data_IF_395022239625
#
_entry.id   IF_395022239625
#
_cell.length_a   1.000
_cell.length_b   1.000
_cell.length_c   1.000
_cell.angle_alpha   90.00
_cell.angle_beta   90.00
_cell.angle_gamma   90.00
#
_symmetry.space_group_name_H-M   'P 1'
#
loop_
_entity.id
_entity.type
_entity.pdbx_description
1 polymer ?
#
# COMPACT_ATOMS: atom_id res chain seq x y z
N UNK A 1 -13.69 -36.38 34.01
CA UNK A 1 -12.42 -36.22 32.78
C UNK A 1 -13.56 -35.22 31.40
N UNK A 2 -12.21 -34.18 31.44
CA UNK A 2 -13.33 -33.23 30.63
C UNK A 2 -11.98 -31.65 30.12
N UNK A 3 -11.15 -31.80 29.26
CA UNK A 3 -10.65 -31.34 28.74
C UNK A 3 -11.47 -30.96 27.21
N UNK A 4 -12.14 -29.59 27.42
CA UNK A 4 -12.27 -28.81 26.05
C UNK A 4 -11.64 -28.09 25.43
N UNK A 5 -10.74 -28.47 24.50
CA UNK A 5 -10.16 -27.57 23.68
C UNK A 5 -10.35 -26.78 22.77
N UNK A 6 -11.29 -25.88 23.14
CA UNK A 6 -11.62 -24.70 21.93
C UNK A 6 -10.83 -23.87 21.03
N UNK A 7 -10.61 -24.58 19.87
CA UNK A 7 -9.71 -24.00 19.00
C UNK A 7 -10.55 -22.85 18.30
N UNK A 8 -10.55 -21.72 18.77
CA UNK A 8 -11.00 -20.49 18.47
C UNK A 8 -10.21 -20.39 17.04
N UNK A 9 -11.78 -21.29 15.69
CA UNK A 9 -11.07 -20.77 14.72
C UNK A 9 -11.33 -19.30 14.20
N UNK A 10 -10.03 -18.37 14.11
CA UNK A 10 -10.58 -17.16 13.79
C UNK A 10 -10.66 -17.53 12.07
N UNK A 11 -11.78 -17.10 12.21
CA UNK A 11 -12.31 -17.20 10.40
C UNK A 11 -12.38 -15.69 9.66
N UNK A 12 -11.41 -15.38 9.75
CA UNK A 12 -10.60 -13.81 9.47
C UNK A 12 -10.47 -13.92 8.02
N UNK A 13 -11.25 -12.92 7.39
CA UNK A 13 -11.21 -12.93 5.85
C UNK A 13 -9.68 -11.76 5.89
N UNK A 14 -8.68 -12.21 5.59
CA UNK A 14 -7.54 -12.22 4.78
C UNK A 14 -7.16 -12.16 3.72
N UNK A 15 -6.63 -11.72 2.88
CA UNK A 15 -6.51 -11.30 1.13
C UNK A 15 -6.86 -10.26 0.46
N UNK A 16 -7.13 -10.77 -0.33
CA UNK A 16 -7.33 -9.76 -1.68
C UNK A 16 -8.91 -10.13 -2.41
N UNK A 17 -9.68 -8.78 -2.90
CA UNK A 17 -10.78 -9.25 -3.57
C UNK A 17 -10.32 -8.31 -4.96
N UNK A 18 -10.38 -8.61 -5.87
CA UNK A 18 -10.11 -8.34 -7.45
C UNK A 18 -11.41 -8.18 -7.86
N UNK A 19 -12.37 -7.17 -8.74
CA UNK A 19 -13.36 -7.38 -9.35
C UNK A 19 -13.00 -6.43 -10.68
N UNK A 20 -14.39 -6.30 -11.40
CA UNK A 20 -14.40 -5.33 -12.81
C UNK A 20 -14.60 -3.95 -12.48
N UNK A 21 -14.42 -3.35 -10.94
CA UNK A 21 -14.20 -1.95 -10.51
C UNK A 21 -12.84 -1.65 -9.45
N UNK A 22 -12.99 -2.67 -8.81
CA UNK A 22 -12.16 -2.23 -7.61
C UNK A 22 -11.22 -3.36 -7.38
N UNK A 23 -9.84 -3.01 -6.60
CA UNK A 23 -9.28 -3.86 -5.87
C UNK A 23 -8.85 -3.54 -4.35
N UNK A 24 -9.42 -4.64 -3.17
CA UNK A 24 -9.01 -4.60 -1.87
C UNK A 24 -8.47 -5.67 -1.45
N UNK A 25 -7.60 -5.09 -0.10
CA UNK A 25 -7.22 -5.40 0.42
C UNK A 25 -7.85 -5.93 2.27
N UNK A 26 -8.22 -6.86 2.29
CA UNK A 26 -8.97 -7.14 3.70
C UNK A 26 -7.52 -8.11 5.26
N UNK A 27 -7.95 -7.42 5.78
CA UNK A 27 -6.54 -7.00 7.01
C UNK A 27 -7.50 -7.48 8.27
N UNK A 28 -6.82 -8.14 9.52
CA UNK A 28 -7.67 -8.79 10.62
C UNK A 28 -7.98 -7.04 11.42
N UNK A 29 -7.79 -5.52 11.00
CA UNK A 29 -8.29 -4.54 11.96
C UNK A 29 -9.04 -3.48 11.10
N UNK A 30 -9.57 -4.43 9.63
CA UNK A 30 -10.18 -3.88 8.65
C UNK A 30 -9.67 -4.16 7.27
N UNK A 31 -9.46 -2.73 6.34
CA UNK A 31 -9.16 -2.94 4.57
C UNK A 31 -9.27 -1.41 4.26
N UNK A 32 -8.51 -1.73 2.84
CA UNK A 32 -8.59 -0.62 2.24
C UNK A 32 -9.08 -1.01 1.01
N UNK A 33 -9.77 -0.45 0.09
CA UNK A 33 -9.97 -0.42 -1.10
C UNK A 33 -9.80 0.84 -1.98
N UNK A 34 -9.50 0.33 -3.46
CA UNK A 34 -9.21 1.67 -4.77
C UNK A 34 -9.66 0.96 -5.96
N UNK A 35 -10.60 2.04 -6.89
CA UNK A 35 -11.35 1.69 -7.94
C UNK A 35 -10.11 1.55 -8.61
N UNK A 36 -9.65 1.08 -10.08
CA UNK A 36 -9.09 0.52 -10.80
C UNK A 36 -8.67 2.14 -11.59
N UNK A 37 -9.82 2.70 -11.78
CA UNK A 37 -9.46 3.95 -12.67
C UNK A 37 -8.53 5.08 -11.67
N UNK A 38 -8.35 4.73 -10.17
CA UNK A 38 -7.21 5.35 -9.78
C UNK A 38 -5.92 4.85 -9.22
N UNK A 39 -6.28 3.92 -9.80
CA UNK A 39 -4.41 3.08 -10.17
C UNK A 39 -3.71 3.00 -11.57
N UNK A 40 -2.28 3.59 -11.54
CA UNK A 40 -1.81 4.18 -12.31
C UNK A 40 -0.95 3.05 -12.58
N UNK A 41 -0.20 2.13 -12.07
CA UNK A 41 0.36 0.53 -12.17
C UNK A 41 0.16 -0.10 -10.88
N UNK A 42 0.97 -1.26 -11.33
CA UNK A 42 1.02 -2.32 -10.12
C UNK A 42 2.22 -3.46 -10.51
N UNK A 43 3.19 -3.50 -9.23
CA UNK A 43 4.48 -3.50 -9.65
C UNK A 43 5.27 -4.32 -8.48
N UNK A 44 6.12 -5.53 -8.94
CA UNK A 44 7.04 -6.07 -7.91
C UNK A 44 7.82 -5.21 -7.99
N UNK A 45 8.81 -4.81 -6.85
CA UNK A 45 9.26 -3.94 -6.58
C UNK A 45 11.08 -4.53 -6.40
N UNK A 46 12.22 -3.62 -6.84
CA UNK A 46 13.59 -3.86 -6.74
C UNK A 46 14.32 -3.02 -6.01
N UNK A 47 15.37 -3.78 -5.08
CA UNK A 47 16.24 -2.63 -4.84
C UNK A 47 17.58 -2.49 -4.90
N UNK A 48 17.90 -1.55 -5.56
CA UNK A 48 19.61 -1.06 -5.95
C UNK A 48 20.53 -0.46 -4.60
N UNK A 49 21.47 -1.66 -5.19
CA UNK A 49 22.37 -1.41 -4.58
C UNK A 49 23.78 -1.27 -5.07
N UNK A 50 25.37 -0.25 -5.32
CA UNK A 50 25.58 -0.56 -5.58
C UNK A 50 25.87 -1.32 -7.47
N UNK A 51 25.27 -0.91 -8.22
CA UNK A 51 24.91 -1.49 -9.56
C UNK A 51 23.97 -2.89 -9.25
N UNK A 52 23.92 -3.35 -8.26
CA UNK A 52 23.55 -5.11 -7.91
C UNK A 52 21.68 -4.44 -7.94
N UNK A 53 20.38 -5.03 -8.60
CA UNK A 53 19.62 -5.01 -8.25
C UNK A 53 18.86 -6.12 -8.06
N UNK A 54 17.81 -6.71 -6.71
CA UNK A 54 17.56 -7.57 -6.23
C UNK A 54 16.24 -7.50 -5.85
N UNK A 55 15.09 -8.20 -5.92
CA UNK A 55 13.68 -8.21 -5.36
C UNK A 55 13.70 -8.16 -4.02
N UNK A 56 12.59 -7.42 -3.59
CA UNK A 56 12.30 -7.17 -2.28
C UNK A 56 10.90 -7.77 -2.67
N UNK A 57 10.38 -8.22 -0.56
CA UNK A 57 9.12 -8.70 -0.52
C UNK A 57 7.78 -7.45 -0.51
N UNK A 58 7.73 -7.14 -1.48
CA UNK A 58 7.01 -6.06 -2.10
C UNK A 58 6.71 -5.72 -2.92
N UNK A 59 5.04 -5.63 -3.32
CA UNK A 59 4.44 -4.99 -4.45
C UNK A 59 4.18 -3.60 -4.47
N UNK A 60 4.46 -2.72 -5.34
CA UNK A 60 3.88 -1.15 -4.83
C UNK A 60 2.82 -1.13 -6.44
N UNK A 61 2.00 -0.26 -5.60
CA UNK A 61 0.73 0.36 -6.16
C UNK A 61 1.04 2.22 -6.69
N UNK A 62 0.74 2.76 -7.53
CA UNK A 62 1.07 3.54 -8.24
C UNK A 62 -0.12 4.22 -8.15
N UNK A 63 -0.67 5.40 -7.30
CA UNK A 63 -1.84 5.77 -7.08
C UNK A 63 -2.30 7.71 -7.72
N UNK A 64 -3.21 7.55 -8.39
CA UNK A 64 -3.24 8.21 -9.26
C UNK A 64 -3.72 10.15 -8.17
N UNK A 65 -5.06 9.90 -7.77
CA UNK A 65 -5.51 10.80 -6.48
C UNK A 65 -5.64 10.27 -5.25
N UNK A 66 -4.93 10.70 -4.55
CA UNK A 66 -4.37 10.04 -2.96
C UNK A 66 -5.94 10.36 -1.79
N UNK A 67 -6.74 11.60 -2.31
CA UNK A 67 -8.01 12.37 -1.95
C UNK A 67 -8.80 11.51 -1.64
N UNK A 68 -9.15 10.45 -3.10
CA UNK A 68 -10.35 9.81 -3.39
C UNK A 68 -9.81 8.59 -2.56
N UNK A 69 -8.21 7.92 -2.63
CA UNK A 69 -7.93 7.02 -1.41
C UNK A 69 -7.97 6.73 -0.08
N UNK A 70 -7.80 8.20 0.33
CA UNK A 70 -7.31 8.94 2.20
C UNK A 70 -8.80 8.93 2.56
N UNK A 71 -9.88 9.78 1.83
CA UNK A 71 -11.09 10.02 2.41
C UNK A 71 -12.14 8.55 2.99
N UNK A 72 -11.39 7.55 2.44
CA UNK A 72 -12.17 6.23 2.54
C UNK A 72 -11.52 5.46 3.80
N UNK A 73 -10.47 5.18 3.84
CA UNK A 73 -9.66 4.72 4.50
C UNK A 73 -9.84 4.55 6.25
N UNK A 74 -10.06 3.95 6.77
CA UNK A 74 -10.28 3.72 8.79
C UNK A 74 -8.69 4.42 9.34
N UNK A 75 -9.00 5.32 10.52
CA UNK A 75 -8.12 5.56 10.90
C UNK A 75 -6.78 4.24 11.63
N UNK A 76 -7.65 3.42 11.79
CA UNK A 76 -6.91 1.75 12.26
C UNK A 76 -5.92 1.29 11.03
N UNK A 77 -6.94 1.09 10.06
CA UNK A 77 -5.95 0.70 8.77
C UNK A 77 -4.58 2.09 8.11
N UNK A 78 -4.65 2.90 8.75
CA UNK A 78 -3.54 3.92 7.95
C UNK A 78 -2.69 3.56 9.32
N UNK A 79 -2.72 3.27 10.78
CA UNK A 79 -1.80 3.56 11.32
C UNK A 79 -1.14 2.25 11.25
N UNK A 80 -2.03 1.06 10.33
CA UNK A 80 -1.30 -0.36 10.69
C UNK A 80 -0.42 -0.47 9.29
N UNK A 81 -0.73 0.34 8.10
CA UNK A 81 -0.05 0.99 6.86
C UNK A 81 1.27 1.33 7.63
N UNK A 82 1.14 2.32 8.21
CA UNK A 82 2.50 3.48 8.66
C UNK A 82 3.11 2.48 9.77
N UNK A 83 3.28 1.42 10.42
CA UNK A 83 3.80 0.88 10.74
C UNK A 83 4.77 -0.62 10.26
N UNK A 84 3.38 -1.19 9.44
CA UNK A 84 4.10 -2.18 8.87
C UNK A 84 5.00 -1.56 7.76
N UNK A 85 5.07 -0.29 6.90
CA UNK A 85 5.69 -0.14 6.09
C UNK A 85 7.13 1.12 6.76
N UNK A 86 7.17 1.30 7.71
CA UNK A 86 8.73 1.44 8.35
C UNK A 86 9.78 0.77 7.90
N UNK A 87 10.04 -0.27 7.64
CA UNK A 87 11.22 -1.23 7.24
C UNK A 87 11.36 -0.60 5.91
N UNK A 88 10.67 -0.66 5.27
CA UNK A 88 10.21 -0.16 3.57
C UNK A 88 11.08 1.26 3.43
N UNK A 89 10.17 2.05 4.20
CA UNK A 89 10.93 3.57 4.26
C UNK A 89 11.92 3.88 5.02
N UNK A 90 12.96 3.12 5.85
CA UNK A 90 14.35 3.02 6.07
C UNK A 90 15.09 2.42 4.85
N UNK A 91 14.91 1.33 4.41
CA UNK A 91 15.21 0.66 3.27
C UNK A 91 15.53 2.11 2.18
N UNK A 92 14.24 2.61 1.41
CA UNK A 92 14.25 3.36 0.30
C UNK A 92 15.22 4.42 0.98
N UNK A 93 15.21 5.46 2.14
CA UNK A 93 16.24 6.43 2.76
C UNK A 93 17.00 5.57 2.01
N UNK A 94 17.64 4.60 3.18
CA UNK A 94 19.29 4.03 2.73
C UNK A 94 19.95 3.88 1.24
N UNK A 95 18.98 3.67 0.72
CA UNK A 95 19.43 3.66 -1.20
C UNK A 95 19.43 4.90 -1.23
N UNK A 96 19.62 5.84 -1.38
CA UNK A 96 19.37 7.37 -1.51
C UNK A 96 20.51 7.71 -0.42
N UNK A 97 20.95 7.04 0.45
CA UNK A 97 22.04 8.17 1.37
C UNK A 97 21.17 8.97 2.31
N UNK A 98 19.95 8.84 2.46
CA UNK A 98 18.99 10.08 3.39
C UNK A 98 18.57 9.61 4.63
N UNK A 99 19.37 8.27 4.97
CA UNK A 99 19.19 7.71 6.53
C UNK A 99 18.94 8.61 7.48
N UNK A 100 19.71 9.93 7.79
CA UNK A 100 18.79 10.79 8.73
C UNK A 100 18.15 11.75 8.98
N UNK A 101 17.24 11.53 7.71
CA UNK A 101 15.97 12.13 7.53
C UNK A 101 14.55 11.20 8.33
N UNK A 102 14.94 9.88 8.55
CA UNK A 102 14.23 9.17 8.71
C UNK A 102 13.17 9.32 9.97
N UNK A 103 13.53 9.54 11.02
CA UNK A 103 12.09 10.23 12.07
C UNK A 103 11.31 11.45 11.48
N UNK A 104 11.89 11.89 11.33
CA UNK A 104 11.04 12.91 10.53
C UNK A 104 10.03 12.66 9.47
N UNK A 105 10.08 11.20 8.35
CA UNK A 105 8.95 10.83 7.77
C UNK A 105 8.29 9.94 8.84
N UNK A 106 8.74 9.21 9.87
CA UNK A 106 8.24 8.17 10.83
C UNK A 106 6.91 8.73 11.60
N UNK A 107 6.81 10.00 11.94
CA UNK A 107 5.66 10.84 12.34
C UNK A 107 5.80 12.61 11.73
N UNK A 108 5.26 12.18 10.76
CA UNK A 108 5.19 13.39 10.13
C UNK A 108 3.35 13.69 9.83
N UNK A 109 3.38 14.68 11.07
CA UNK A 109 1.78 15.37 11.46
C UNK A 109 1.85 16.79 10.48
N UNK A 110 2.66 17.02 9.88
CA UNK A 110 2.25 18.17 9.10
C UNK A 110 0.92 18.16 8.19
N UNK A 111 0.02 19.09 7.67
CA UNK A 111 -1.28 18.89 7.00
C UNK A 111 -1.00 18.95 5.79
N UNK A 112 -1.48 17.98 5.29
CA UNK A 112 -0.91 17.73 3.59
C UNK A 112 -1.80 18.33 2.65
N UNK A 113 -2.11 19.00 1.75
CA UNK A 113 -2.53 20.12 0.64
C UNK A 113 -2.82 19.01 -0.19
N UNK A 114 -3.97 19.05 -1.07
CA UNK A 114 -4.53 18.14 -1.80
C UNK A 114 -4.39 19.13 -3.33
N UNK A 115 -4.32 18.02 -4.39
CA UNK A 115 -4.33 19.16 -5.72
C UNK A 115 -5.33 20.14 -5.66
N UNK A 116 -6.54 19.65 -4.92
CA UNK A 116 -7.56 21.17 -5.38
C UNK A 116 -7.60 22.25 -4.44
N UNK A 117 -6.19 22.22 -3.52
CA UNK A 117 -6.09 23.46 -2.66
C UNK A 117 -7.07 22.96 -0.99
N UNK A 118 -7.70 22.06 -0.81
CA UNK A 118 -7.82 21.58 0.14
C UNK A 118 -7.14 20.76 1.03
N UNK A 119 -6.91 20.91 2.34
CA UNK A 119 -6.15 20.40 3.04
C UNK A 119 -6.45 18.75 4.29
N UNK A 120 -6.09 18.31 4.22
CA UNK A 120 -6.26 16.99 5.73
C UNK A 120 -5.26 17.06 6.94
N UNK A 121 -5.49 16.76 7.78
CA UNK A 121 -5.03 16.64 9.20
C UNK A 121 -4.89 15.49 9.44
N UNK A 122 -3.74 15.35 10.55
CA UNK A 122 -3.57 14.10 11.78
C UNK A 122 -3.08 12.68 11.00
N UNK A 123 -3.63 11.51 11.19
CA UNK A 123 -3.27 10.55 10.90
C UNK A 123 -3.75 10.39 9.49
N UNK A 124 -4.67 10.95 8.53
CA UNK A 124 -4.70 11.23 7.30
C UNK A 124 -3.44 12.10 6.28
N UNK A 125 -3.24 12.84 6.89
CA UNK A 125 -2.33 13.87 6.58
C UNK A 125 -0.57 13.25 6.73
N UNK A 126 -0.51 12.06 8.01
CA UNK A 126 0.50 11.49 8.11
C UNK A 126 0.21 10.48 6.89
N UNK A 127 -0.63 9.59 6.48
CA UNK A 127 -0.49 9.10 5.56
C UNK A 127 -0.12 9.18 4.05
N UNK A 128 -0.91 10.53 3.76
CA UNK A 128 -0.50 11.27 2.85
C UNK A 128 1.12 11.50 2.63
N UNK A 129 1.49 12.33 3.59
CA UNK A 129 2.81 12.34 3.15
C UNK A 129 3.80 11.19 3.40
N UNK A 130 3.71 10.10 3.98
CA UNK A 130 4.55 9.06 4.12
C UNK A 130 4.11 8.65 2.32
N UNK A 131 3.17 8.41 2.09
CA UNK A 131 2.71 8.20 0.32
C UNK A 131 3.88 8.91 -0.67
N UNK A 132 3.97 10.21 0.06
CA UNK A 132 4.47 11.13 -0.95
C UNK A 132 5.98 10.89 -0.70
N UNK A 133 6.67 10.55 0.37
CA UNK A 133 7.88 10.46 0.09
C UNK A 133 8.36 8.71 -0.20
N UNK A 134 7.42 7.74 0.17
CA UNK A 134 7.39 6.69 -0.46
C UNK A 134 7.49 6.68 -2.08
N UNK A 135 6.57 7.52 -2.60
CA UNK A 135 6.57 7.65 -4.27
C UNK A 135 8.11 7.83 -5.11
N UNK A 136 8.72 9.28 -3.93
CA UNK A 136 10.14 9.82 -4.84
C UNK A 136 10.91 8.42 -4.04
N UNK A 137 11.01 7.73 -2.90
CA UNK A 137 12.03 6.76 -2.64
C UNK A 137 11.88 5.41 -3.61
N UNK A 138 10.45 4.72 -4.08
CA UNK A 138 9.99 3.22 -4.65
C UNK A 138 9.45 4.16 -6.04
N UNK A 139 8.87 4.74 -6.28
CA UNK A 139 8.00 4.77 -7.41
C UNK A 139 6.55 4.49 -7.30
N UNK A 140 6.24 4.64 -5.86
CA UNK A 140 4.28 3.68 -5.50
C UNK A 140 4.31 4.41 -4.41
N UNK A 141 3.14 4.50 -3.88
CA UNK A 141 2.57 4.71 -2.31
C UNK A 141 1.79 4.25 -1.83
N UNK A 142 1.26 2.89 -2.18
CA UNK A 142 0.99 1.93 -1.74
C UNK A 142 1.69 0.89 -1.63
N UNK A 143 1.66 -0.26 -0.34
CA UNK A 143 2.54 -1.15 -0.55
C UNK A 143 2.10 -2.95 -0.10
N UNK A 144 2.15 -3.73 -0.66
CA UNK A 144 1.64 -4.77 -0.18
C UNK A 144 2.66 -5.95 -0.19
N UNK A 145 2.82 -6.42 1.44
CA UNK A 145 3.97 -7.32 1.63
C UNK A 145 3.84 -8.38 0.88
N UNK A 146 4.37 -9.20 0.34
CA UNK A 146 4.73 -10.36 -0.18
C UNK A 146 3.99 -11.97 1.05
N UNK A 147 4.55 -11.75 2.35
CA UNK A 147 3.64 -12.40 3.50
C UNK A 147 2.21 -12.60 3.17
N UNK A 148 1.66 -11.06 2.73
CA UNK A 148 -0.21 -11.02 2.25
C UNK A 148 -0.87 -11.78 1.47
N UNK A 149 0.26 -12.23 0.59
CA UNK A 149 0.05 -12.29 -0.95
C UNK A 149 0.08 -14.33 -0.58
N UNK A 150 -1.11 -15.15 -1.08
CA UNK A 150 -1.48 -16.59 -0.91
C UNK A 150 -0.90 -16.99 -2.44
N UNK A 151 -0.77 -16.73 -3.59
CA UNK A 151 0.26 -16.93 -4.68
C UNK A 151 1.74 -16.42 -4.58
N UNK A 152 2.64 -16.37 -5.81
CA UNK A 152 3.34 -16.06 -5.96
C UNK A 152 2.83 -14.38 -6.10
N UNK A 153 4.28 -13.50 -5.88
CA UNK A 153 4.62 -12.08 -6.18
C UNK A 153 3.84 -12.02 -7.38
N UNK A 154 4.64 -12.47 -8.22
CA UNK A 154 4.54 -12.86 -9.76
C UNK A 154 3.38 -13.12 -10.12
N UNK A 155 2.81 -13.86 -9.67
CA UNK A 155 1.37 -14.37 -10.27
C UNK A 155 0.58 -13.09 -9.92
N UNK A 156 0.37 -12.39 -8.97
CA UNK A 156 -0.16 -11.64 -8.30
C UNK A 156 -0.26 -10.26 -8.66
N UNK A 157 0.82 -9.62 -9.34
CA UNK A 157 1.04 -8.96 -10.12
C UNK A 157 0.85 -8.86 -11.61
N UNK A 158 0.63 -10.32 -11.99
CA UNK A 158 0.04 -10.35 -12.79
C UNK A 158 -1.51 -9.83 -13.48
N UNK A 159 -1.87 -10.87 -12.40
CA UNK A 159 -3.51 -10.43 -12.30
C UNK A 159 -3.89 -9.21 -12.22
N UNK A 160 -3.25 -8.59 -10.95
CA UNK A 160 -3.79 -7.34 -10.63
C UNK A 160 -3.60 -5.96 -12.16
N UNK A 161 -2.37 -6.84 -12.56
CA UNK A 161 -2.20 -5.77 -13.89
C UNK A 161 -3.48 -6.07 -15.61
N UNK A 162 -3.99 -7.36 -15.19
CA UNK A 162 -4.70 -7.60 -16.41
C UNK A 162 -6.11 -6.75 -15.94
N UNK A 163 -6.43 -7.00 -14.50
CA UNK A 163 -7.72 -6.28 -13.59
C UNK A 163 -7.25 -4.85 -14.28
N UNK A 164 -6.26 -4.47 -14.02
CA UNK A 164 -6.30 -2.64 -14.44
C UNK A 164 -6.26 -2.48 -15.89
N UNK A 165 -5.79 -3.56 -16.70
CA UNK A 165 -5.80 -3.08 -18.11
C UNK A 165 -7.12 -3.20 -18.80
N UNK A 166 -8.26 -4.82 -18.23
CA UNK A 166 -9.68 -4.39 -18.13
C UNK A 166 -10.25 -3.42 -18.03
N UNK A 167 -9.89 -2.89 -17.05
CA UNK A 167 -10.89 -1.50 -16.67
C UNK A 167 -10.56 -0.12 -17.38
N UNK A 168 -9.47 -0.16 -18.06
CA UNK A 168 -9.44 0.87 -18.88
C UNK A 168 -9.91 0.49 -20.50
N UNK A 169 -10.25 -0.79 -20.76
CA UNK A 169 -10.70 -0.71 -22.25
C UNK A 169 -12.05 -1.15 -22.04
N UNK A 170 -12.95 -1.51 -20.69
CA UNK A 170 -14.48 -0.56 -20.40
C UNK A 170 -15.08 0.71 -20.48
N UNK A 171 -14.14 1.48 -19.87
CA UNK A 171 -14.47 3.24 -19.88
C UNK A 171 -14.51 3.91 -21.48
N UNK A 172 -14.43 2.91 -22.43
CA UNK A 172 -14.41 3.45 -23.93
C UNK A 172 -15.99 3.39 -24.28
N UNK A 173 -16.99 2.88 -23.98
CA UNK A 173 -18.09 2.51 -23.94
C UNK A 173 -19.32 3.68 -23.86
#
# INVERSE_FOLDING_TARGET
>A
MGLAIKHYVYGQKLGFTLTETHFQQHLYKGGWVLRWHNIKRVDALNYSIQGWTTSIPWVGVEIKDYQAFISTISPKVITQILLHQRSLLFLGLKQYGRQHELEDHVINDKPFIYSDGSNVKGLKAMLANRMMIQRQLWGYDLFIAESDIITSKEEFVGLARHYLAASHSGANI
#
